data_IF_948519587736
#
_entry.id   IF_948519587736
#
_cell.length_a   1.000
_cell.length_b   1.000
_cell.length_c   1.000
_cell.angle_alpha   90.00
_cell.angle_beta   90.00
_cell.angle_gamma   90.00
#
_symmetry.space_group_name_H-M   'P 1'
#
loop_
_entity.id
_entity.type
_entity.pdbx_description
1 polymer ?
#
# COMPACT_ATOMS: atom_id res chain seq x y z
N UNK A 1 9.66 32.15 -11.23
CA UNK A 1 9.45 30.55 -11.38
C UNK A 1 10.65 29.65 -11.40
N UNK A 2 11.22 29.00 -10.50
CA UNK A 2 12.49 28.20 -10.29
C UNK A 2 12.17 27.07 -11.33
N UNK A 3 12.96 26.94 -12.08
CA UNK A 3 12.93 25.67 -12.86
C UNK A 3 13.65 24.04 -12.19
N UNK A 4 12.39 23.85 -11.33
CA UNK A 4 12.96 21.84 -11.22
C UNK A 4 13.32 21.23 -11.63
N UNK A 5 14.39 20.64 -11.21
CA UNK A 5 15.44 19.75 -11.89
C UNK A 5 14.76 18.35 -11.85
N UNK A 6 14.89 17.99 -13.65
CA UNK A 6 13.85 16.71 -13.96
C UNK A 6 14.05 15.51 -12.98
N UNK A 7 15.39 15.45 -12.70
CA UNK A 7 15.48 14.19 -11.21
C UNK A 7 15.08 14.89 -9.80
N UNK A 8 14.68 16.47 -9.36
CA UNK A 8 13.81 15.76 -8.72
C UNK A 8 12.04 16.01 -8.65
N UNK A 9 11.87 15.91 -9.86
CA UNK A 9 10.78 15.86 -10.28
C UNK A 9 10.01 14.24 -10.07
N UNK A 10 11.09 13.52 -10.67
CA UNK A 10 11.23 11.91 -10.79
C UNK A 10 10.82 11.48 -9.15
N UNK A 11 11.92 12.00 -8.35
CA UNK A 11 11.66 11.46 -7.53
C UNK A 11 10.69 11.77 -6.31
N UNK A 12 10.15 13.04 -6.51
CA UNK A 12 9.05 13.35 -6.09
C UNK A 12 7.80 12.56 -6.68
N UNK A 13 7.74 11.84 -7.78
CA UNK A 13 6.77 11.38 -8.49
C UNK A 13 6.83 9.92 -7.87
N UNK A 14 8.15 9.25 -7.68
CA UNK A 14 8.73 8.07 -7.02
C UNK A 14 8.03 7.95 -5.73
N UNK A 15 8.08 9.12 -4.86
CA UNK A 15 7.20 9.55 -3.92
C UNK A 15 6.00 9.20 -3.43
N UNK A 16 5.89 9.74 -4.43
CA UNK A 16 3.55 9.66 -4.30
C UNK A 16 3.81 8.10 -4.25
N UNK A 17 3.89 7.41 -5.30
CA UNK A 17 3.70 6.41 -5.45
C UNK A 17 2.05 5.92 -6.14
N UNK A 18 1.77 5.29 -6.35
CA UNK A 18 0.67 4.42 -7.18
C UNK A 18 -0.64 6.01 -6.74
N UNK A 19 -1.38 5.63 -7.15
CA UNK A 19 -2.41 6.85 -7.00
C UNK A 19 -3.49 5.82 -5.83
N UNK A 20 -4.34 6.40 -5.40
CA UNK A 20 -4.88 5.95 -3.74
C UNK A 20 -6.25 4.87 -4.44
N UNK A 21 -6.37 4.00 -4.25
CA UNK A 21 -7.10 3.34 -4.75
C UNK A 21 -6.65 2.12 -6.15
N UNK A 22 -5.64 2.49 -6.67
CA UNK A 22 -4.96 1.85 -7.52
C UNK A 22 -4.28 0.46 -7.26
N UNK A 23 -3.56 0.20 -5.49
CA UNK A 23 -2.52 -0.39 -4.73
C UNK A 23 -3.37 -1.71 -4.83
N UNK A 24 -2.53 -3.21 -5.50
CA UNK A 24 -2.48 -4.33 -5.43
C UNK A 24 -2.55 -5.20 -3.79
N UNK A 25 -3.26 -6.30 -3.50
CA UNK A 25 -3.04 -6.43 -2.23
C UNK A 25 -1.58 -7.06 -2.53
N UNK A 26 -0.72 -7.56 -3.26
CA UNK A 26 0.64 -7.67 -3.21
C UNK A 26 1.23 -6.80 -2.65
N UNK A 27 1.36 -5.44 -3.07
CA UNK A 27 1.68 -4.53 -2.60
C UNK A 27 2.25 -4.06 -1.25
N UNK A 28 0.56 -4.46 -0.51
CA UNK A 28 0.29 -4.46 0.59
C UNK A 28 1.06 -5.09 1.68
N UNK A 29 1.20 -6.68 1.12
CA UNK A 29 1.78 -7.84 1.51
C UNK A 29 3.19 -7.15 1.69
N UNK A 30 3.77 -7.32 0.36
CA UNK A 30 5.63 -6.70 0.20
C UNK A 30 5.88 -5.51 1.34
N UNK A 31 5.05 -4.52 1.54
CA UNK A 31 4.90 -3.79 2.40
C UNK A 31 5.32 -4.07 3.88
N UNK A 32 4.20 -5.33 4.56
CA UNK A 32 4.24 -6.16 5.32
C UNK A 32 5.24 -6.64 6.11
N UNK A 33 5.69 -7.52 4.88
CA UNK A 33 7.25 -8.28 5.11
C UNK A 33 8.23 -7.16 5.27
N UNK A 34 8.29 -6.46 4.18
CA UNK A 34 9.39 -5.03 4.63
C UNK A 34 9.45 -4.44 6.17
N UNK A 35 8.11 -4.06 6.57
CA UNK A 35 8.03 -3.62 7.61
C UNK A 35 8.61 -4.62 9.00
N UNK A 36 8.33 -6.25 8.93
CA UNK A 36 8.63 -7.36 9.72
C UNK A 36 9.84 -7.66 9.45
N UNK A 37 10.91 -7.35 8.62
CA UNK A 37 12.44 -7.49 8.61
C UNK A 37 13.01 -6.15 8.69
N UNK A 38 12.46 -4.62 9.29
CA UNK A 38 13.62 -3.61 9.57
C UNK A 38 13.50 -3.25 8.90
N UNK A 39 12.88 -3.23 7.28
CA UNK A 39 14.08 -2.48 6.02
C UNK A 39 13.31 -1.56 5.65
N UNK A 40 13.80 -0.56 4.59
CA UNK A 40 13.28 1.07 4.43
C UNK A 40 11.83 0.95 3.72
N UNK A 41 11.41 1.68 4.44
CA UNK A 41 9.72 1.74 3.70
C UNK A 41 10.00 2.96 2.91
N UNK A 42 9.28 3.03 1.69
CA UNK A 42 8.67 4.36 0.99
C UNK A 42 7.63 5.05 1.71
N UNK A 43 7.90 5.89 1.53
CA UNK A 43 6.35 7.22 2.01
C UNK A 43 4.88 6.79 1.61
N UNK A 44 5.44 5.41 0.47
CA UNK A 44 3.55 5.03 0.01
C UNK A 44 3.38 3.94 0.58
N UNK A 45 4.84 2.84 0.87
CA UNK A 45 4.49 1.52 1.65
C UNK A 45 4.05 1.71 2.68
N UNK A 46 4.61 2.82 3.71
CA UNK A 46 4.10 3.48 5.18
C UNK A 46 2.64 3.61 5.23
N UNK A 47 1.79 4.26 4.05
CA UNK A 47 0.49 5.01 4.10
C UNK A 47 -0.73 4.00 3.12
N UNK A 48 0.20 2.92 2.92
CA UNK A 48 -0.11 1.97 2.38
C UNK A 48 -0.37 0.79 3.54
N UNK A 49 0.50 0.52 4.30
CA UNK A 49 0.11 0.10 5.62
C UNK A 49 -0.51 0.49 6.96
N UNK A 50 -0.62 2.04 6.95
CA UNK A 50 -1.42 2.53 7.42
C UNK A 50 -3.01 3.35 7.23
N UNK A 51 -3.17 3.01 5.84
CA UNK A 51 -4.85 3.17 5.36
C UNK A 51 -5.13 2.36 4.32
N UNK A 52 -5.07 1.21 4.68
CA UNK A 52 -5.00 -0.17 3.61
C UNK A 52 -6.52 0.38 2.79
N UNK A 53 -7.17 0.43 3.03
CA UNK A 53 -8.83 0.84 2.79
C UNK A 53 -9.10 2.05 1.46
N UNK A 54 -8.11 3.16 1.57
CA UNK A 54 -7.71 4.00 1.15
C UNK A 54 -6.98 4.09 -0.25
N UNK A 55 -5.82 3.58 -0.02
CA UNK A 55 -4.83 3.03 -0.94
C UNK A 55 -4.91 1.83 -1.77
N UNK A 56 -5.55 0.78 -1.01
CA UNK A 56 -6.36 -0.34 -2.46
C UNK A 56 -7.37 -0.19 -3.09
N UNK A 57 -7.14 -1.09 -4.23
CA UNK A 57 -7.83 -1.26 -5.26
C UNK A 57 -9.30 -1.64 -4.55
N UNK A 58 -10.48 -1.99 -5.34
CA UNK A 58 -11.53 -2.36 -4.92
C UNK A 58 -11.40 -3.55 -4.68
N UNK A 59 -10.68 -4.50 -5.89
CA UNK A 59 -10.31 -6.21 -5.74
C UNK A 59 -9.59 -6.06 -4.35
N UNK A 60 -8.40 -5.36 -4.22
CA UNK A 60 -7.70 -5.68 -2.99
C UNK A 60 -8.34 -5.67 -1.88
N UNK A 61 -9.25 -4.22 -1.67
CA UNK A 61 -10.30 -4.08 -0.49
C UNK A 61 -11.19 -5.32 -0.22
N UNK A 62 -11.88 -5.99 -0.98
CA UNK A 62 -12.42 -7.12 -1.22
C UNK A 62 -11.72 -8.12 -0.82
N UNK A 63 -10.71 -8.63 -1.31
CA UNK A 63 -9.89 -9.20 -1.11
C UNK A 63 -9.25 -9.41 1.06
N UNK A 64 -8.92 -8.16 0.87
CA UNK A 64 -8.74 -7.78 2.13
C UNK A 64 -9.42 -8.08 3.52
N UNK A 65 -11.02 -7.66 3.20
CA UNK A 65 -11.91 -8.12 3.89
C UNK A 65 -12.59 -9.13 3.95
N UNK A 66 -12.10 -10.62 2.56
CA UNK A 66 -12.57 -11.89 3.45
C UNK A 66 -11.69 -12.55 3.75
N UNK A 67 -10.36 -11.94 3.93
CA UNK A 67 -8.98 -12.48 4.97
C UNK A 67 -9.56 -12.01 6.49
N UNK A 68 -9.96 -10.99 6.07
CA UNK A 68 -10.02 -10.38 7.75
C UNK A 68 -11.26 -10.87 8.72
N UNK A 69 -12.29 -11.44 7.73
CA UNK A 69 -13.39 -11.92 8.29
C UNK A 69 -12.83 -13.49 8.73
N UNK A 70 -12.64 -13.64 9.85
CA UNK A 70 -12.54 -14.89 10.90
C UNK A 70 -13.40 -15.72 9.76
N UNK A 71 -13.17 -17.14 10.40
CA UNK A 71 -13.95 -18.17 10.32
C UNK A 71 -14.87 -17.97 10.97
N UNK A 72 -16.40 -17.46 10.40
CA UNK A 72 -17.81 -17.56 11.59
C UNK A 72 -18.05 -18.84 11.39
N UNK A 73 -17.71 -19.93 11.10
CA UNK A 73 -18.35 -20.94 10.89
C UNK A 73 -17.86 -22.69 11.25
N UNK A 74 -16.89 -22.64 12.38
CA UNK A 74 -16.18 -23.75 12.87
C UNK A 74 -16.88 -23.86 14.27
N UNK A 75 -18.29 -23.93 13.92
CA UNK A 75 -18.66 -24.52 15.67
C UNK A 75 -20.43 -25.09 14.79
N UNK A 76 -19.98 -26.58 14.74
CA UNK A 76 -20.89 -27.39 14.75
C UNK A 76 -20.72 -28.74 15.05
#
# INVERSE_FOLDING_TARGET
MTRRSKREIDRALDDLGPVPGESTLQQLWIASLKRERDAELSAYEQRLLDEPRQHLSEQGRRRLARLRSPQDGDRR
#
